data_IF_180223292889
#
_entry.id   IF_180223292889
#
_cell.length_a   1.000
_cell.length_b   1.000
_cell.length_c   1.000
_cell.angle_alpha   90.00
_cell.angle_beta   90.00
_cell.angle_gamma   90.00
#
_symmetry.space_group_name_H-M   'P 1'
#
loop_
_entity.id
_entity.type
_entity.pdbx_description
1 polymer ?
#
# COMPACT_ATOMS: atom_id res chain seq x y z
N UNK A 1 -15.91 1.74 -13.79
CA UNK A 1 -17.07 1.84 -12.51
C UNK A 1 -15.73 2.34 -11.34
N UNK A 2 -16.26 3.18 -10.40
CA UNK A 2 -16.06 3.63 -9.62
C UNK A 2 -15.84 2.18 -8.45
N UNK A 3 -14.76 1.85 -7.99
CA UNK A 3 -14.74 1.05 -6.75
C UNK A 3 -15.16 1.81 -5.88
N UNK A 4 -16.16 1.69 -5.29
CA UNK A 4 -16.37 1.89 -3.70
C UNK A 4 -16.07 0.98 -2.27
N UNK A 5 -15.46 1.75 -1.55
CA UNK A 5 -15.72 0.85 -0.20
C UNK A 5 -16.86 1.03 0.41
N UNK A 6 -17.80 0.13 0.14
CA UNK A 6 -19.23 -0.51 0.85
C UNK A 6 -19.16 -0.45 2.09
N UNK A 7 -18.03 -0.57 2.73
CA UNK A 7 -18.66 -1.03 4.10
C UNK A 7 -18.40 0.22 4.82
N UNK A 8 -17.95 0.93 4.31
CA UNK A 8 -17.27 2.76 4.75
C UNK A 8 -18.40 3.51 4.18
N UNK A 9 -19.29 3.10 3.25
CA UNK A 9 -20.38 3.85 2.58
C UNK A 9 -21.02 3.92 3.75
N UNK A 10 -21.52 2.01 4.02
CA UNK A 10 -22.68 1.55 4.88
C UNK A 10 -22.52 2.75 6.34
N UNK A 11 -21.35 2.04 7.03
CA UNK A 11 -20.79 3.14 8.39
C UNK A 11 -21.10 4.68 8.06
N UNK A 12 -21.07 5.61 6.93
CA UNK A 12 -21.31 6.80 6.91
C UNK A 12 -22.95 6.53 6.78
N UNK A 13 -23.53 6.25 6.08
CA UNK A 13 -25.09 6.16 6.27
C UNK A 13 -25.62 5.89 7.55
N UNK A 14 -25.33 5.24 8.04
CA UNK A 14 -25.68 4.89 9.27
C UNK A 14 -24.62 5.76 10.35
N UNK A 15 -23.94 6.23 9.97
CA UNK A 15 -23.74 8.16 11.00
C UNK A 15 -24.21 8.82 10.90
N UNK A 16 -25.28 8.77 9.29
CA UNK A 16 -26.30 10.38 9.16
C UNK A 16 -25.79 10.72 8.09
N UNK A 17 -25.01 10.59 7.27
CA UNK A 17 -24.58 10.93 6.03
C UNK A 17 -25.20 10.91 5.28
N UNK A 18 -25.56 12.46 3.91
CA UNK A 18 -25.91 11.94 2.84
C UNK A 18 -25.53 10.92 1.61
N UNK A 19 -26.41 10.25 0.82
CA UNK A 19 -25.79 9.20 -0.06
C UNK A 19 -24.59 9.57 -0.93
N UNK A 20 -24.92 11.40 -1.48
CA UNK A 20 -24.11 11.64 -2.20
C UNK A 20 -22.47 11.67 -1.72
N UNK A 21 -22.69 12.47 -0.43
CA UNK A 21 -21.31 12.34 0.13
C UNK A 21 -20.61 11.37 0.65
N UNK A 22 -21.48 10.18 1.16
CA UNK A 22 -21.28 9.42 1.96
C UNK A 22 -20.35 8.55 0.85
N UNK A 23 -20.84 8.55 -0.52
CA UNK A 23 -20.53 7.31 -1.45
C UNK A 23 -19.60 8.25 -2.16
N UNK A 24 -18.98 9.66 -2.62
CA UNK A 24 -17.82 10.61 -2.69
C UNK A 24 -16.88 10.21 -1.69
N UNK A 25 -17.22 10.28 -0.35
CA UNK A 25 -16.21 10.07 0.33
C UNK A 25 -15.82 8.25 0.78
N UNK A 26 -16.29 7.53 -0.23
CA UNK A 26 -15.99 5.95 -0.22
C UNK A 26 -15.47 5.80 -1.22
N UNK A 27 -15.69 6.18 -2.96
CA UNK A 27 -15.00 6.41 -3.52
C UNK A 27 -13.22 6.81 -3.11
N UNK A 28 -13.39 7.96 -2.78
CA UNK A 28 -12.16 8.71 -2.51
C UNK A 28 -11.03 7.60 -1.74
N UNK A 29 -11.57 7.26 -0.88
CA UNK A 29 -10.57 6.05 0.11
C UNK A 29 -10.43 5.03 -0.59
N UNK A 30 -11.22 4.80 -1.40
CA UNK A 30 -11.03 3.61 -2.93
C UNK A 30 -9.78 4.43 -3.83
N UNK A 31 -9.95 5.13 -4.35
CA UNK A 31 -8.43 5.63 -4.59
C UNK A 31 -7.16 5.39 -3.97
N UNK A 32 -7.20 5.16 -2.78
CA UNK A 32 -5.86 5.12 -2.23
C UNK A 32 -5.35 3.63 -2.17
N UNK A 33 -6.50 2.52 -2.18
CA UNK A 33 -6.34 1.13 -2.39
C UNK A 33 -4.99 1.05 -3.63
N UNK A 34 -5.57 1.18 -4.39
CA UNK A 34 -4.11 1.17 -5.69
C UNK A 34 -3.39 1.81 -5.43
N UNK A 35 -3.02 2.96 -4.65
CA UNK A 35 -1.49 3.62 -4.38
C UNK A 35 -0.92 2.90 -3.21
N UNK A 36 -1.65 2.65 -2.48
CA UNK A 36 -1.02 1.29 -1.36
C UNK A 36 -0.63 0.04 -2.40
N UNK A 37 -1.52 -0.49 -2.40
CA UNK A 37 -0.64 -2.02 -3.77
C UNK A 37 0.70 -1.51 -4.68
N UNK A 38 0.85 -0.34 -5.62
CA UNK A 38 1.73 0.24 -5.55
C UNK A 38 2.92 0.57 -4.83
N UNK A 39 2.75 0.97 -3.47
CA UNK A 39 3.93 1.63 -2.69
C UNK A 39 4.39 0.28 -1.82
N UNK A 40 3.62 -0.97 -2.24
CA UNK A 40 3.76 -2.24 -1.25
C UNK A 40 4.85 -3.06 -1.85
N UNK A 41 4.36 -2.78 -3.45
CA UNK A 41 5.18 -3.44 -4.57
C UNK A 41 6.28 -2.99 -5.15
N UNK A 42 6.67 -1.43 -5.16
CA UNK A 42 7.92 -0.73 -5.01
C UNK A 42 8.89 -0.83 -3.34
N UNK A 43 8.23 -1.06 -2.52
CA UNK A 43 8.87 -1.76 -1.62
C UNK A 43 9.35 -2.98 -1.43
N UNK A 44 8.54 -4.04 -1.70
CA UNK A 44 8.89 -5.01 -1.93
C UNK A 44 10.28 -5.27 -2.75
N UNK A 45 10.42 -4.65 -4.06
CA UNK A 45 11.23 -4.69 -4.87
C UNK A 45 12.32 -3.90 -4.02
N UNK A 46 12.85 -2.81 -3.45
CA UNK A 46 13.57 -2.14 -2.46
C UNK A 46 14.31 -3.18 -1.74
N UNK A 47 13.32 -4.00 -0.95
CA UNK A 47 13.56 -4.60 0.26
C UNK A 47 14.58 -5.78 -0.60
N UNK A 48 14.17 -6.35 -1.48
CA UNK A 48 15.15 -7.42 -2.36
C UNK A 48 16.48 -6.76 -2.53
N UNK A 49 16.68 -5.59 -3.29
CA UNK A 49 17.76 -4.85 -3.94
C UNK A 49 19.02 -4.51 -2.81
N UNK A 50 18.00 -4.44 -0.95
CA UNK A 50 18.96 -4.29 0.17
C UNK A 50 19.20 -5.46 0.09
N UNK A 51 18.68 -6.57 0.55
CA UNK A 51 19.10 -7.76 0.94
C UNK A 51 19.77 -8.46 -0.32
N UNK A 52 19.83 -8.25 -1.23
CA UNK A 52 21.01 -8.67 -2.10
C UNK A 52 22.57 -7.61 -1.88
N UNK A 53 21.93 -6.60 -2.08
CA UNK A 53 23.52 -5.20 -1.42
C UNK A 53 23.70 -5.35 -0.57
N UNK A 54 23.44 -6.08 0.53
CA UNK A 54 23.83 -6.64 2.25
C UNK A 54 24.81 -7.57 1.51
N UNK A 55 24.01 -8.84 1.09
CA UNK A 55 24.64 -9.92 1.17
C UNK A 55 26.00 -10.45 0.18
N UNK A 56 26.05 -9.20 -0.88
CA UNK A 56 26.27 -9.02 -1.63
C UNK A 56 28.51 -8.23 -1.00
N UNK A 57 28.02 -7.19 0.00
CA UNK A 57 28.89 -6.46 0.99
C UNK A 57 29.26 -7.47 1.89
N UNK A 58 28.75 -8.40 2.37
CA UNK A 58 28.65 -9.20 3.35
C UNK A 58 29.79 -10.14 3.12
N UNK A 59 29.46 -10.90 1.72
CA UNK A 59 30.17 -12.01 1.06
C UNK A 59 31.62 -11.35 0.75
N UNK A 60 32.00 -10.26 0.20
CA UNK A 60 33.10 -9.36 -0.16
C UNK A 60 34.16 -9.32 1.41
N UNK A 61 33.29 -8.80 2.79
CA UNK A 61 33.98 -8.74 3.83
C UNK A 61 34.35 -10.17 4.29
N UNK A 62 33.47 -11.06 4.38
CA UNK A 62 33.64 -12.87 4.82
C UNK A 62 35.03 -13.05 4.08
N UNK A 63 35.12 -12.83 2.32
CA UNK A 63 36.09 -13.34 1.82
C UNK A 63 37.71 -12.51 2.09
N UNK A 64 37.68 -11.23 2.57
CA UNK A 64 38.38 -10.56 3.05
C UNK A 64 39.17 -10.67 3.99
N UNK A 65 38.28 -11.28 5.16
CA UNK A 65 39.05 -11.27 6.73
C UNK A 65 38.62 -12.93 6.91
N UNK A 66 37.99 -13.56 6.62
CA UNK A 66 37.95 -15.31 7.32
C UNK A 66 38.66 -16.00 5.96
#
# INVERSE_FOLDING_TARGET
MAVMLSKTYDALIAAGAPDDKARAAAEELAGYESRFVKIETDLAVLKWMVGVNLAASLSIVVKLFV
#
